data_IF_692928183823
#
_entry.id   IF_692928183823
#
_cell.length_a   1.000
_cell.length_b   1.000
_cell.length_c   1.000
_cell.angle_alpha   90.00
_cell.angle_beta   90.00
_cell.angle_gamma   90.00
#
_symmetry.space_group_name_H-M   'P 1'
#
loop_
_entity.id
_entity.type
_entity.pdbx_description
1 polymer ?
#
# COMPACT_ATOMS: atom_id res chain seq x y z
N UNK A 1 -0.90 -18.37 0.44
CA UNK A 1 -1.49 -17.60 -0.80
C UNK A 1 -0.69 -16.41 -0.57
N UNK A 2 -0.17 -15.89 -1.97
CA UNK A 2 0.33 -14.48 -2.41
C UNK A 2 -0.31 -13.10 -2.47
N UNK A 3 0.20 -12.40 -1.68
CA UNK A 3 -0.82 -10.87 -1.84
C UNK A 3 -0.29 -10.14 -2.04
N UNK A 4 -0.76 -9.56 -3.51
CA UNK A 4 0.28 -8.61 -4.69
C UNK A 4 -0.33 -7.16 -4.22
N UNK A 5 0.32 -6.56 -3.52
CA UNK A 5 -0.01 -5.06 -3.26
C UNK A 5 1.18 -4.20 -3.93
N UNK A 6 0.50 -3.07 -4.06
CA UNK A 6 0.93 -1.63 -4.86
C UNK A 6 0.96 0.02 -3.74
N UNK A 7 2.32 0.03 -3.48
CA UNK A 7 2.01 1.50 -2.48
C UNK A 7 2.36 2.49 -3.35
N UNK A 8 1.51 3.37 -4.01
CA UNK A 8 1.69 4.86 -4.18
C UNK A 8 2.55 5.38 -3.40
N UNK A 9 3.42 5.94 -3.83
CA UNK A 9 3.97 6.99 -2.91
C UNK A 9 4.57 8.37 -3.50
N UNK A 10 5.22 9.19 -3.20
CA UNK A 10 6.33 10.19 -3.51
C UNK A 10 6.60 10.70 -2.50
N UNK A 11 7.85 11.12 -2.51
CA UNK A 11 9.48 11.65 -1.85
C UNK A 11 9.02 12.66 -0.80
N UNK A 12 9.08 12.13 0.08
CA UNK A 12 9.05 13.28 1.43
C UNK A 12 7.86 13.51 2.10
N UNK A 13 7.09 12.27 2.05
CA UNK A 13 6.03 12.01 2.03
C UNK A 13 5.69 10.70 3.43
N UNK A 14 5.98 11.17 4.71
CA UNK A 14 6.45 10.28 5.54
C UNK A 14 5.07 9.65 6.50
N UNK A 15 4.20 9.62 5.96
CA UNK A 15 3.38 8.64 5.94
C UNK A 15 3.03 7.30 5.12
N UNK A 16 3.61 7.86 4.13
CA UNK A 16 3.90 6.70 3.43
C UNK A 16 5.33 5.87 3.42
N UNK A 17 6.49 6.56 3.76
CA UNK A 17 7.26 5.55 4.51
C UNK A 17 6.95 5.09 5.66
N UNK A 18 6.23 5.36 6.34
CA UNK A 18 5.41 4.64 7.92
C UNK A 18 5.03 3.26 7.26
N UNK A 19 4.05 3.38 6.49
CA UNK A 19 3.43 1.93 5.93
C UNK A 19 4.27 1.33 5.68
N UNK A 20 5.18 1.81 4.88
CA UNK A 20 6.30 0.47 3.81
C UNK A 20 6.73 0.25 5.13
N UNK A 21 7.47 0.59 5.97
CA UNK A 21 7.93 0.16 7.10
C UNK A 21 7.51 -0.98 7.72
N UNK A 22 5.84 -0.69 7.68
CA UNK A 22 5.16 -1.86 8.20
C UNK A 22 5.12 -2.89 7.77
N UNK A 23 4.50 -2.41 6.31
CA UNK A 23 4.18 -3.14 5.32
C UNK A 23 5.34 -4.85 5.32
N UNK A 24 6.86 -4.39 5.42
CA UNK A 24 8.13 -5.20 5.50
C UNK A 24 7.97 -6.05 6.87
N UNK A 25 7.00 -5.69 7.75
CA UNK A 25 7.77 -6.14 9.25
C UNK A 25 6.55 -7.26 9.03
N UNK A 26 5.98 -7.18 8.01
CA UNK A 26 4.11 -8.45 7.88
C UNK A 26 5.00 -9.79 7.69
N UNK A 27 4.89 -10.61 8.47
CA UNK A 27 5.07 -11.79 8.01
C UNK A 27 4.44 -13.46 8.17
N UNK A 28 3.26 -12.82 8.48
CA UNK A 28 1.88 -13.96 8.54
C UNK A 28 1.11 -13.47 7.30
N UNK A 29 1.65 -13.29 6.49
CA UNK A 29 1.03 -13.17 5.11
C UNK A 29 2.36 -12.86 3.90
N UNK A 30 2.20 -13.80 3.17
CA UNK A 30 2.99 -13.80 1.69
C UNK A 30 2.55 -12.46 1.11
N UNK A 31 3.37 -11.61 1.43
CA UNK A 31 3.28 -10.53 0.17
C UNK A 31 4.25 -10.23 -0.60
N UNK A 32 3.82 -9.91 -2.12
CA UNK A 32 4.75 -9.43 -3.08
C UNK A 32 4.49 -7.60 -2.99
N UNK A 33 5.06 -6.48 -2.43
CA UNK A 33 4.93 -5.54 -2.29
C UNK A 33 5.69 -5.12 -3.41
N UNK A 34 4.72 -3.61 -4.41
CA UNK A 34 5.43 -3.05 -5.02
C UNK A 34 5.31 -1.72 -5.14
N UNK A 35 6.43 -0.77 -4.64
CA UNK A 35 5.90 0.66 -4.36
C UNK A 35 6.28 1.47 -5.55
N UNK A 36 5.20 2.46 -6.06
CA UNK A 36 4.92 2.92 -6.90
C UNK A 36 5.14 4.16 -6.66
N UNK A 37 6.66 5.11 -7.55
CA UNK A 37 6.50 6.76 -7.13
C UNK A 37 5.69 7.55 -8.23
N UNK A 38 4.59 7.61 -7.43
CA UNK A 38 3.82 9.10 -8.31
C UNK A 38 4.47 9.49 -9.47
N UNK A 39 5.41 10.38 -8.71
CA UNK A 39 5.97 11.46 -9.63
C UNK A 39 6.77 10.46 -11.26
N UNK A 40 6.99 9.45 -11.36
CA UNK A 40 7.38 8.97 -12.45
C UNK A 40 6.05 9.02 -13.81
N UNK A 41 4.98 9.01 -13.35
CA UNK A 41 4.39 8.58 -14.10
C UNK A 41 3.00 9.76 -13.86
N UNK A 42 2.54 10.39 -15.00
CA UNK A 42 1.64 11.66 -15.07
C UNK A 42 0.33 11.84 -14.55
N UNK A 43 -0.10 9.85 -14.82
CA UNK A 43 -1.55 9.76 -14.45
C UNK A 43 -1.58 9.28 -13.22
N UNK A 44 -0.74 8.77 -12.54
CA UNK A 44 -0.71 8.44 -11.70
C UNK A 44 -0.43 9.88 -10.52
N UNK A 45 0.33 10.41 -10.71
CA UNK A 45 0.49 11.79 -10.50
C UNK A 45 -1.07 12.85 -9.87
N UNK A 46 -1.83 13.09 -11.50
CA UNK A 46 -2.45 13.80 -11.35
C UNK A 46 -3.74 12.79 -9.94
N UNK A 47 -3.83 11.68 -10.37
CA UNK A 47 -4.63 10.61 -9.88
C UNK A 47 -4.34 11.00 -8.16
N UNK A 48 -3.21 10.86 -8.10
CA UNK A 48 -2.95 10.62 -6.40
C UNK A 48 -1.74 11.70 -5.40
N UNK A 49 -2.04 13.06 -6.31
CA UNK A 49 -1.05 13.59 -5.88
C UNK A 49 -1.13 14.44 -4.26
N UNK A 50 -2.52 14.21 -3.95
CA UNK A 50 -3.28 14.68 -2.32
C UNK A 50 -3.53 13.45 -1.90
N UNK A 51 -3.51 12.23 -1.93
CA UNK A 51 -4.05 10.95 -1.59
C UNK A 51 -3.30 9.97 -1.06
N UNK A 52 -1.96 10.12 -1.63
CA UNK A 52 -0.85 9.30 -1.09
C UNK A 52 -0.56 9.20 0.58
N UNK A 53 -0.45 7.94 1.37
CA UNK A 53 -0.35 6.57 0.50
C UNK A 53 -1.49 6.19 0.11
N UNK A 54 -1.31 5.51 -1.27
CA UNK A 54 -2.57 4.83 -1.53
C UNK A 54 -2.01 3.37 -2.00
N UNK A 55 -3.03 2.46 -1.14
CA UNK A 55 -2.86 1.11 -1.27
C UNK A 55 -3.15 0.16 -2.30
N UNK A 56 -3.30 -0.54 -3.29
CA UNK A 56 -3.65 -1.12 -4.41
C UNK A 56 -3.48 -2.53 -3.72
N UNK A 57 -4.65 -3.98 -4.13
CA UNK A 57 -4.46 -4.58 -4.28
C UNK A 57 -4.36 -5.52 -5.46
N UNK A 58 -3.52 -5.98 -6.07
CA UNK A 58 -3.60 -6.73 -7.57
C UNK A 58 -4.00 -8.12 -7.23
N UNK A 59 -5.67 -8.54 -8.26
CA UNK A 59 -6.00 -9.83 -8.41
C UNK A 59 -6.15 -9.69 -9.58
N UNK A 60 -5.62 -11.07 -10.22
CA UNK A 60 -6.14 -11.50 -11.54
C UNK A 60 -6.09 -10.13 -12.63
N UNK A 61 -5.35 -9.24 -12.40
CA UNK A 61 -5.16 -8.17 -13.31
C UNK A 61 -5.48 -7.45 -13.42
N UNK A 62 -7.09 -7.38 -11.98
CA UNK A 62 -7.54 -6.10 -11.82
C UNK A 62 -7.14 -5.32 -10.66
N UNK A 63 -6.93 -4.28 -10.35
CA UNK A 63 -6.37 -3.22 -9.17
C UNK A 63 -7.60 -3.17 -8.44
N UNK A 64 -7.59 -3.19 -7.43
CA UNK A 64 -8.61 -2.79 -6.09
C UNK A 64 -7.85 -1.74 -5.38
N UNK A 65 -8.21 -0.32 -5.01
CA UNK A 65 -7.68 0.54 -4.10
C UNK A 65 -8.40 0.09 -2.57
N UNK A 66 -7.71 -0.09 -1.77
CA UNK A 66 -8.05 -0.29 -0.49
C UNK A 66 -8.09 1.02 0.32
N UNK A 67 -9.56 1.00 1.51
CA UNK A 67 -9.73 2.03 2.18
C UNK A 67 -8.18 2.15 2.63
N UNK A 68 -7.40 3.38 3.10
CA UNK A 68 -6.03 4.18 3.53
C UNK A 68 -6.19 3.24 5.40
N UNK A 69 -5.18 2.71 5.25
CA UNK A 69 -4.60 2.34 7.06
C UNK A 69 -4.87 3.24 7.71
N UNK A 70 -5.28 3.37 8.93
CA UNK A 70 -4.74 4.61 9.47
C UNK A 70 -3.01 4.62 10.14
N UNK A 71 -2.78 5.76 9.99
CA UNK A 71 -1.03 5.39 10.74
C UNK A 71 -0.83 5.11 12.08
N UNK A 72 -1.37 5.03 12.80
CA UNK A 72 -1.59 4.49 14.01
C UNK A 72 -1.82 2.68 14.12
N UNK A 73 -2.48 2.54 13.46
CA UNK A 73 -2.04 0.68 13.28
C UNK A 73 -0.55 0.21 13.55
N UNK A 74 -0.68 -0.88 14.35
CA UNK A 74 0.38 -1.58 14.68
C UNK A 74 0.67 -2.82 13.40
N UNK A 75 1.66 -3.30 12.95
CA UNK A 75 1.89 -4.49 12.65
C UNK A 75 0.97 -5.68 12.45
N UNK A 76 0.85 -5.90 13.56
CA UNK A 76 -0.70 -7.04 14.24
C UNK A 76 -1.71 -6.40 13.55
N UNK A 77 -2.47 -5.02 13.91
CA UNK A 77 -3.66 -4.40 12.90
C UNK A 77 -3.50 -4.44 11.61
N UNK A 78 -2.08 -3.94 11.10
CA UNK A 78 -2.32 -3.78 9.28
C UNK A 78 -2.58 -5.63 8.87
N UNK A 79 -2.05 -6.53 9.57
CA UNK A 79 -1.98 -7.59 9.00
C UNK A 79 -4.01 -7.86 9.10
N UNK A 80 -4.54 -8.16 10.03
CA UNK A 80 -5.68 -8.32 10.25
C UNK A 80 -6.49 -7.63 9.26
N UNK A 81 -5.75 -5.77 9.31
CA UNK A 81 -6.83 -5.70 7.93
C UNK A 81 -6.56 -5.87 6.34
N UNK A 82 -5.28 -6.36 6.69
CA UNK A 82 -5.35 -6.88 5.15
C UNK A 82 -5.77 -8.43 4.87
N UNK A 83 -5.52 -8.96 5.41
CA UNK A 83 -6.43 -10.65 5.71
C UNK A 83 -7.90 -10.75 5.72
N UNK A 84 -8.72 -9.47 5.70
CA UNK A 84 -9.88 -9.42 5.06
C UNK A 84 -9.92 -9.03 3.72
N UNK A 85 -8.86 -9.27 2.98
CA UNK A 85 -9.03 -9.10 1.41
C UNK A 85 -8.45 -10.47 1.00
N UNK A 86 -7.99 -11.35 1.86
CA UNK A 86 -7.71 -12.64 1.41
C UNK A 86 -8.67 -13.48 0.98
#
# INVERSE_FOLDING_TARGET
MIMHLILYSKAGCHLCEGLLEKLEQIKSIDLTLEVSDITQNQDWFSQYEFEVPVLCFLQEDKLFQLPRPSPRLSVQQLEAFLAKYL
#
